data_IF_561164414068
#
_entry.id   IF_561164414068
#
_cell.length_a   1.000
_cell.length_b   1.000
_cell.length_c   1.000
_cell.angle_alpha   90.00
_cell.angle_beta   90.00
_cell.angle_gamma   90.00
#
_symmetry.space_group_name_H-M   'P 1'
#
loop_
_entity.id
_entity.type
_entity.pdbx_description
1 polymer ?
#
# COMPACT_ATOMS: atom_id res chain seq x y z
N UNK A 1 10.22 0.96 7.30
CA UNK A 1 8.39 0.54 6.73
C UNK A 1 8.07 0.76 8.22
N UNK A 2 6.17 0.52 7.68
CA UNK A 2 5.67 0.77 9.12
C UNK A 2 4.50 -0.17 9.30
N UNK A 3 3.88 -0.48 10.47
CA UNK A 3 2.77 -1.01 10.32
C UNK A 3 1.64 -0.35 11.31
N UNK A 4 0.19 0.35 10.55
CA UNK A 4 -0.15 1.11 10.88
C UNK A 4 -1.86 0.82 11.56
N UNK A 5 -2.31 1.19 12.94
CA UNK A 5 -3.34 1.35 12.91
C UNK A 5 -4.31 1.94 12.33
N UNK A 6 -5.34 2.48 11.60
CA UNK A 6 -6.40 3.60 11.30
C UNK A 6 -6.83 3.69 12.62
N UNK A 7 -7.23 5.40 12.52
CA UNK A 7 -8.28 5.93 13.73
C UNK A 7 -9.49 5.41 13.77
N UNK A 8 -10.23 5.47 12.53
CA UNK A 8 -11.10 4.99 11.98
C UNK A 8 -11.10 3.40 12.29
N UNK A 9 -12.57 3.14 12.88
CA UNK A 9 -12.52 1.60 13.21
C UNK A 9 -13.57 1.30 11.99
N UNK A 10 -13.81 -0.65 12.07
CA UNK A 10 -14.33 -1.34 11.62
C UNK A 10 -16.00 -1.24 12.05
N UNK A 11 -16.79 -0.54 10.73
CA UNK A 11 -18.45 -0.79 11.69
C UNK A 11 -18.95 -1.73 10.74
N UNK A 12 -20.27 -2.07 11.56
CA UNK A 12 -21.08 -3.08 10.51
C UNK A 12 -21.75 -2.58 9.70
N UNK A 13 -21.38 -3.47 8.73
CA UNK A 13 -22.22 -2.96 7.13
C UNK A 13 -23.45 -3.15 7.26
N UNK A 14 -24.67 -2.36 6.72
CA UNK A 14 -25.74 -2.56 6.72
C UNK A 14 -26.36 -4.29 5.88
N UNK A 15 -25.43 -5.21 5.35
CA UNK A 15 -25.97 -5.80 5.06
C UNK A 15 -25.50 -7.02 5.77
N UNK A 16 -23.80 -7.51 5.00
CA UNK A 16 -22.88 -8.53 5.91
C UNK A 16 -21.50 -7.62 6.05
N UNK A 17 -20.95 -8.27 6.65
CA UNK A 17 -19.13 -7.79 7.27
C UNK A 17 -19.17 -6.92 7.68
N UNK A 18 -18.10 -5.97 7.79
CA UNK A 18 -17.80 -4.64 8.35
C UNK A 18 -16.99 -3.70 7.08
N UNK A 19 -17.32 -2.45 7.54
CA UNK A 19 -16.96 -1.61 6.53
C UNK A 19 -15.87 -0.46 7.53
N UNK A 20 -15.10 0.45 6.52
CA UNK A 20 -14.62 1.49 6.93
C UNK A 20 -13.71 2.42 6.37
N UNK A 21 -14.65 3.94 6.07
CA UNK A 21 -13.76 4.44 5.43
C UNK A 21 -12.42 4.94 5.68
N UNK A 22 -11.75 4.55 5.04
CA UNK A 22 -10.07 4.74 4.96
C UNK A 22 -9.60 6.63 4.80
N UNK A 23 -10.60 6.95 3.75
CA UNK A 23 -9.76 8.40 3.53
C UNK A 23 -10.77 9.15 2.37
N UNK A 24 -10.62 10.43 2.18
CA UNK A 24 -11.02 11.28 1.18
C UNK A 24 -10.00 10.76 -0.16
N UNK A 25 -10.44 10.99 -0.97
CA UNK A 25 -9.83 10.38 -2.00
C UNK A 25 -9.64 11.59 -3.61
N UNK A 26 -8.68 11.74 -4.17
CA UNK A 26 -8.65 12.96 -5.19
C UNK A 26 -8.98 12.05 -6.76
N UNK A 27 -8.92 10.95 -6.94
CA UNK A 27 -8.86 10.16 -7.86
C UNK A 27 -8.42 8.90 -7.43
N UNK A 28 -8.40 7.76 -8.63
CA UNK A 28 -8.43 6.37 -8.74
C UNK A 28 -8.00 6.11 -10.53
N UNK A 29 -6.52 5.53 -10.00
CA UNK A 29 -6.09 5.28 -11.21
C UNK A 29 -5.54 3.67 -11.36
N UNK A 30 -5.99 3.29 -12.32
CA UNK A 30 -5.32 1.41 -12.98
C UNK A 30 -4.37 1.42 -13.56
N UNK A 31 -3.32 0.81 -13.20
CA UNK A 31 -1.98 0.99 -12.97
C UNK A 31 -2.07 -0.83 -13.89
N UNK A 32 -1.47 -1.16 -14.86
CA UNK A 32 -0.77 -2.37 -15.43
C UNK A 32 0.96 -2.01 -15.94
N UNK A 33 1.85 -2.91 -15.17
CA UNK A 33 2.73 -2.72 -14.79
C UNK A 33 3.56 -4.07 -15.47
N UNK A 34 4.77 -4.41 -16.13
CA UNK A 34 5.44 -5.62 -16.76
C UNK A 34 5.80 -6.39 -15.86
N UNK A 35 5.43 -7.78 -16.15
CA UNK A 35 6.67 -8.32 -15.69
C UNK A 35 7.73 -8.60 -15.60
N UNK A 36 8.86 -8.87 -14.73
CA UNK A 36 10.00 -8.91 -14.84
C UNK A 36 10.61 -7.15 -14.61
N UNK A 37 9.80 -6.24 -14.02
CA UNK A 37 10.04 -5.01 -14.31
C UNK A 37 10.72 -4.20 -12.99
N UNK A 38 11.31 -3.32 -12.83
CA UNK A 38 11.96 -2.31 -12.03
C UNK A 38 11.49 -0.71 -12.16
N UNK A 39 11.11 -0.33 -11.24
CA UNK A 39 10.62 1.00 -11.43
C UNK A 39 12.11 1.98 -11.05
N UNK A 40 12.88 0.83 -9.94
CA UNK A 40 14.49 1.87 -9.87
C UNK A 40 13.93 2.56 -8.33
N UNK A 41 14.78 3.27 -7.91
CA UNK A 41 14.50 4.45 -7.06
C UNK A 41 13.53 5.32 -7.42
N UNK A 42 12.49 5.39 -6.60
CA UNK A 42 11.33 6.40 -6.98
C UNK A 42 10.82 6.70 -5.63
N UNK A 43 10.02 7.94 -5.69
CA UNK A 43 8.60 8.56 -4.55
C UNK A 43 7.31 7.90 -5.48
N UNK A 44 6.27 8.15 -4.46
CA UNK A 44 5.06 7.66 -5.04
C UNK A 44 4.99 9.62 -5.53
N UNK A 45 4.70 9.64 -6.09
CA UNK A 45 4.08 11.48 -6.96
C UNK A 45 3.57 12.18 -6.05
N UNK A 46 2.18 11.30 -5.19
CA UNK A 46 1.58 11.63 -4.10
C UNK A 46 1.32 10.76 -2.80
N UNK A 47 1.10 11.13 -1.48
CA UNK A 47 0.77 9.95 -0.49
C UNK A 47 -0.43 9.32 -1.56
N UNK A 48 -0.68 8.56 -1.03
CA UNK A 48 -1.68 7.46 -1.78
C UNK A 48 -1.96 6.53 -1.26
N UNK A 49 -2.83 5.42 -1.39
CA UNK A 49 -3.44 3.95 -1.31
C UNK A 49 -2.39 3.40 -2.45
N UNK A 50 -1.66 2.39 -2.33
CA UNK A 50 -1.93 1.39 -3.52
C UNK A 50 -2.11 0.09 -3.23
N UNK A 51 -2.86 -0.32 -3.89
CA UNK A 51 -4.24 -1.65 -3.73
C UNK A 51 -3.74 -2.29 -5.09
N UNK A 52 -3.02 -3.34 -4.60
CA UNK A 52 -2.55 -4.76 -5.58
C UNK A 52 -4.06 -5.19 -6.52
N UNK A 53 -4.30 -5.60 -7.29
CA UNK A 53 -5.61 -6.60 -7.89
C UNK A 53 -4.92 -7.69 -8.34
N UNK A 54 -3.66 -7.61 -8.81
CA UNK A 54 -3.62 -9.02 -9.31
C UNK A 54 -1.57 -8.81 -9.27
N UNK A 55 -0.82 -9.85 -9.11
CA UNK A 55 0.53 -10.11 -9.07
C UNK A 55 1.41 -10.06 -8.28
N UNK A 56 2.57 -9.79 -8.47
CA UNK A 56 3.16 -9.08 -7.15
C UNK A 56 3.94 -8.24 -6.99
N UNK A 57 4.14 -7.60 -6.29
CA UNK A 57 5.10 -6.55 -5.92
C UNK A 57 6.30 -6.62 -4.66
N UNK A 58 7.28 -6.51 -4.74
CA UNK A 58 8.59 -6.16 -3.79
C UNK A 58 9.06 -4.98 -3.79
N UNK A 59 8.38 -4.16 -2.64
CA UNK A 59 9.15 -3.27 -2.26
C UNK A 59 10.39 -3.41 -1.04
N UNK A 60 11.05 -2.33 -1.13
CA UNK A 60 12.46 -2.23 -0.45
C UNK A 60 12.87 -0.87 0.05
N UNK A 61 13.50 -0.78 1.41
CA UNK A 61 14.14 0.75 1.73
C UNK A 61 15.45 1.05 0.79
N UNK A 62 15.67 1.81 0.38
CA UNK A 62 16.74 2.16 0.23
C UNK A 62 18.40 1.93 0.42
N UNK A 63 18.24 1.44 2.10
CA UNK A 63 19.56 1.14 2.93
C UNK A 63 19.18 -0.52 2.93
N UNK A 64 18.13 -1.27 2.34
CA UNK A 64 18.04 -2.25 1.62
C UNK A 64 17.33 -3.09 3.19
N UNK A 65 17.52 -2.38 4.42
CA UNK A 65 16.99 -2.61 6.01
C UNK A 65 15.42 -3.07 6.16
N UNK A 66 14.35 -2.85 5.16
CA UNK A 66 13.36 -3.07 5.73
C UNK A 66 12.82 -3.60 3.77
N UNK A 67 11.63 -4.27 4.11
CA UNK A 67 11.32 -5.17 2.58
C UNK A 67 9.80 -5.80 2.76
N UNK A 68 9.05 -5.35 1.94
CA UNK A 68 7.30 -5.92 1.84
C UNK A 68 7.15 -6.93 0.77
N UNK A 69 6.77 -7.67 0.51
CA UNK A 69 6.20 -8.33 -0.11
C UNK A 69 4.61 -8.14 -0.28
N UNK A 70 3.77 -7.50 -1.47
CA UNK A 70 2.69 -7.19 -1.49
C UNK A 70 2.17 -8.49 -2.89
N UNK A 71 1.08 -9.34 -2.32
CA UNK A 71 0.38 -10.39 -3.39
C UNK A 71 -0.95 -9.73 -2.86
N UNK A 72 -1.65 -10.65 -4.36
CA UNK A 72 -3.17 -10.30 -4.32
C UNK A 72 -3.47 -10.80 -3.41
N UNK A 73 -4.71 -10.30 -3.19
CA UNK A 73 -5.77 -10.67 -2.09
C UNK A 73 -5.41 -11.38 -0.59
N UNK A 74 -3.78 -10.79 -0.11
CA UNK A 74 -3.23 -11.29 0.90
C UNK A 74 -2.23 -9.99 1.51
N UNK A 75 -2.82 -9.09 2.26
CA UNK A 75 -1.74 -8.19 2.84
C UNK A 75 -1.60 -7.45 1.39
N UNK A 76 -2.77 -7.02 0.57
CA UNK A 76 -2.82 -6.17 -1.17
C UNK A 76 -2.91 -4.80 -1.24
N UNK A 77 -3.08 -4.10 0.17
CA UNK A 77 -3.09 -2.68 0.24
C UNK A 77 -2.08 -2.35 1.43
N UNK A 78 -1.61 -1.44 0.64
CA UNK A 78 -0.51 -0.56 1.24
C UNK A 78 -0.23 1.09 1.11
N UNK A 79 0.24 1.76 2.09
CA UNK A 79 -0.35 3.17 1.84
C UNK A 79 1.36 3.75 1.59
N UNK A 80 1.50 4.14 0.76
CA UNK A 80 2.50 4.48 0.26
C UNK A 80 2.35 6.07 0.83
N UNK A 81 3.34 6.52 1.65
CA UNK A 81 3.45 7.80 1.72
C UNK A 81 5.11 8.47 2.95
N UNK A 82 6.05 7.55 1.94
CA UNK A 82 7.33 8.14 2.06
C UNK A 82 7.74 9.87 1.99
N UNK A 83 8.84 9.13 2.89
CA UNK A 83 9.41 10.87 3.51
C UNK A 83 10.01 11.32 2.19
N UNK A 84 10.33 12.84 1.80
CA UNK A 84 10.89 13.32 1.37
C UNK A 84 12.46 12.79 0.85
N UNK A 85 12.81 12.43 1.77
CA UNK A 85 14.71 12.08 1.70
C UNK A 85 14.88 11.02 0.88
N UNK A 86 14.33 9.83 1.39
CA UNK A 86 14.59 8.65 0.74
C UNK A 86 14.15 7.98 -0.34
N UNK A 87 12.51 7.97 -0.36
CA UNK A 87 11.79 7.02 -1.39
C UNK A 87 12.23 5.60 -1.24
N UNK A 88 12.07 4.70 -2.09
CA UNK A 88 12.15 3.47 -1.91
C UNK A 88 12.36 2.55 -3.91
N UNK A 89 12.68 1.45 -3.67
CA UNK A 89 12.55 0.48 -4.86
C UNK A 89 11.69 -0.39 -4.73
N UNK A 90 10.74 -0.13 -5.94
CA UNK A 90 9.67 -1.37 -6.36
C UNK A 90 10.04 -2.36 -7.44
N UNK A 91 9.89 -3.52 -7.61
CA UNK A 91 10.20 -4.13 -8.24
C UNK A 91 8.85 -5.17 -8.65
N UNK A 92 8.52 -5.62 -9.84
CA UNK A 92 7.37 -6.56 -10.56
C UNK A 92 8.22 -8.25 -10.80
N UNK A 93 8.28 -8.94 -9.98
CA UNK A 93 8.90 -10.29 -10.09
C UNK A 93 8.59 -10.91 -11.19
N UNK A 94 7.17 -11.02 -11.35
CA UNK A 94 6.34 -12.03 -11.54
C UNK A 94 6.60 -12.04 -12.79
N UNK A 95 6.30 -13.33 -13.60
CA UNK A 95 5.84 -13.79 -14.57
C UNK A 95 4.70 -13.20 -15.66
N UNK A 96 3.98 -12.58 -15.17
CA UNK A 96 2.55 -12.27 -15.56
C UNK A 96 2.52 -10.72 -15.12
N UNK A 97 2.27 -9.72 -15.61
CA UNK A 97 1.32 -7.97 -15.77
C UNK A 97 0.90 -8.38 -14.12
N UNK A 98 1.45 -6.91 -13.50
CA UNK A 98 0.72 -6.68 -12.36
C UNK A 98 -0.39 -5.60 -12.18
N UNK A 99 -1.32 -5.96 -12.05
CA UNK A 99 -2.39 -4.92 -11.87
C UNK A 99 -2.51 -4.28 -10.38
N UNK A 100 -2.62 -2.97 -10.42
CA UNK A 100 -3.35 -2.31 -9.18
C UNK A 100 -3.98 -0.84 -9.24
N UNK A 101 -4.34 -0.61 -8.70
CA UNK A 101 -4.77 1.06 -7.88
C UNK A 101 -4.26 1.59 -6.89
N UNK A 102 -3.70 3.19 -8.09
CA UNK A 102 -3.13 3.92 -7.03
C UNK A 102 -4.44 4.99 -6.85
N UNK A 103 -4.52 5.50 -5.45
CA UNK A 103 -5.38 5.89 -5.08
C UNK A 103 -5.22 7.40 -4.08
N UNK A 104 -4.30 8.32 -5.18
CA UNK A 104 -4.44 9.32 -3.99
C UNK A 104 -5.01 9.98 -3.11
N UNK A 105 -4.16 10.18 -2.25
CA UNK A 105 -5.25 11.03 -0.72
C UNK A 105 -5.34 12.51 -0.85
N UNK A 106 -6.89 12.80 -0.96
CA UNK A 106 -7.34 14.25 -1.15
C UNK A 106 -6.64 15.13 -0.34
N UNK A 107 -6.34 16.39 -1.33
CA UNK A 107 -4.86 17.26 -0.82
C UNK A 107 -3.54 16.50 -0.29
N UNK A 108 -3.15 15.55 -1.21
CA UNK A 108 -2.39 14.74 0.06
C UNK A 108 -2.39 14.58 1.40
N UNK A 109 -3.25 14.07 2.20
CA UNK A 109 -3.69 14.43 3.20
C UNK A 109 -3.78 12.83 4.02
N UNK A 110 -2.52 12.25 4.19
CA UNK A 110 -2.57 10.78 4.93
C UNK A 110 -3.63 10.63 5.50
N UNK A 111 -4.41 9.43 5.93
CA UNK A 111 -5.69 9.12 6.93
C UNK A 111 -4.91 8.75 8.23
N UNK A 112 -5.73 9.53 9.11
CA UNK A 112 -5.15 9.30 11.35
C UNK A 112 -4.83 8.21 11.26
N UNK A 113 -4.14 8.14 11.68
CA UNK A 113 -3.44 6.51 12.00
C UNK A 113 -2.48 6.43 13.61
N UNK A 114 -2.26 5.38 14.58
CA UNK A 114 -1.12 5.09 14.89
C UNK A 114 -0.26 3.88 14.33
N UNK A 115 0.64 4.29 14.81
CA UNK A 115 2.31 3.27 14.21
C UNK A 115 2.09 2.32 15.62
N UNK A 116 1.95 1.59 15.26
CA UNK A 116 1.58 -0.05 16.15
C UNK A 116 3.03 -0.65 16.23
N UNK A 117 4.06 -1.33 15.45
CA UNK A 117 5.29 -1.17 14.82
C UNK A 117 5.94 -0.64 14.14
N UNK A 118 7.08 -1.28 14.48
CA UNK A 118 8.00 -0.71 13.12
C UNK A 118 7.95 -2.35 12.12
N UNK A 119 8.62 -1.99 10.94
CA UNK A 119 8.44 -2.89 10.09
C UNK A 119 7.00 -2.65 9.25
N UNK A 120 6.98 -4.18 8.55
CA UNK A 120 5.69 -4.47 8.33
C UNK A 120 4.67 -4.88 9.32
N UNK A 121 3.22 -5.06 8.74
CA UNK A 121 2.30 -5.77 9.43
C UNK A 121 2.31 -7.42 9.41
N UNK A 122 2.23 -7.73 10.73
CA UNK A 122 2.19 -9.46 10.84
C UNK A 122 0.87 -9.56 10.53
N UNK A 123 0.70 -10.83 10.28
CA UNK A 123 -0.72 -11.57 9.42
C UNK A 123 -1.72 -11.69 10.98
N UNK A 124 -1.65 -12.10 11.90
CA UNK A 124 -2.74 -11.37 13.14
C UNK A 124 -2.61 -10.07 13.65
N UNK A 125 -2.30 -9.27 12.83
CA UNK A 125 -2.83 -7.79 12.85
C UNK A 125 -3.15 -7.00 11.62
N UNK A 126 -3.45 -7.87 10.69
CA UNK A 126 -4.17 -7.30 9.66
C UNK A 126 -5.88 -8.08 9.14
N UNK A 127 -6.52 -6.93 8.79
CA UNK A 127 -8.10 -7.21 8.32
C UNK A 127 -7.66 -8.29 7.61
N UNK A 128 -8.27 -9.72 7.33
CA UNK A 128 -8.31 -10.56 6.42
C UNK A 128 -9.60 -10.64 6.09
#
# INVERSE_FOLDING_TARGET
>A
VECWRFDESMLKYPTVGAAMKIADTSNVTYVVLPPRSEEGNHKPPHPMLFVLLSGLAHVRTIDGKDEIWIVEGINNVVVAADDVEHGHFTDYPGDKETTALQIPFKNGKVPGHEVINQGACKASSQVL
#
